data_IF_381728246791
#
_entry.id   IF_381728246791
#
_cell.length_a   1.000
_cell.length_b   1.000
_cell.length_c   1.000
_cell.angle_alpha   90.00
_cell.angle_beta   90.00
_cell.angle_gamma   90.00
#
_symmetry.space_group_name_H-M   'P 1'
#
loop_
_entity.id
_entity.type
_entity.pdbx_description
1 polymer ?
#
# COMPACT_ATOMS: atom_id res chain seq x y z
N UNK A 1 -6.35 15.17 -33.12
CA UNK A 1 -4.98 16.17 -33.24
C UNK A 1 -5.25 17.30 -32.17
N UNK A 2 -4.52 17.41 -31.47
CA UNK A 2 -4.23 19.04 -30.05
C UNK A 2 -4.26 20.33 -30.85
N UNK A 3 -4.60 21.67 -30.04
CA UNK A 3 -5.03 22.41 -30.35
C UNK A 3 -3.57 22.95 -30.99
N UNK A 4 -2.07 23.08 -30.39
CA UNK A 4 -0.85 23.31 -30.79
C UNK A 4 -0.75 22.90 -32.26
N UNK A 5 -1.36 21.35 -32.75
CA UNK A 5 -0.58 21.12 -34.10
C UNK A 5 -1.81 21.59 -34.99
N UNK A 6 -3.24 22.44 -34.47
CA UNK A 6 -3.80 23.06 -35.76
C UNK A 6 -3.36 24.76 -35.73
N UNK A 7 -2.80 25.38 -34.64
CA UNK A 7 -2.35 26.14 -34.97
C UNK A 7 -1.23 26.81 -35.40
N UNK A 8 -0.08 25.60 -35.56
CA UNK A 8 1.26 25.65 -36.26
C UNK A 8 1.10 25.50 -37.86
N UNK A 9 -0.25 24.42 -38.63
CA UNK A 9 -0.34 24.52 -39.85
C UNK A 9 -1.17 25.88 -40.78
N UNK A 10 -1.96 26.45 -39.49
CA UNK A 10 -2.25 27.80 -39.85
C UNK A 10 -0.72 28.90 -39.78
N UNK A 11 0.12 28.75 -39.01
CA UNK A 11 1.37 29.75 -39.34
C UNK A 11 2.43 29.33 -40.60
N UNK A 12 2.14 28.21 -40.89
CA UNK A 12 2.76 27.88 -42.05
C UNK A 12 2.94 28.44 -43.12
N UNK A 13 1.94 29.03 -44.21
CA UNK A 13 1.98 29.99 -45.14
C UNK A 13 2.18 31.24 -44.71
N UNK A 14 2.61 31.74 -43.60
CA UNK A 14 3.48 32.67 -43.36
C UNK A 14 5.01 32.74 -42.97
N UNK A 15 5.16 31.75 -42.69
CA UNK A 15 6.36 31.49 -42.55
C UNK A 15 7.79 32.18 -43.70
N UNK A 16 8.00 33.15 -43.61
CA UNK A 16 9.07 33.51 -44.20
C UNK A 16 10.56 33.30 -43.91
N UNK A 17 11.68 33.77 -44.26
CA UNK A 17 13.07 34.21 -43.93
C UNK A 17 12.97 35.10 -43.17
N UNK A 18 14.25 35.57 -42.92
CA UNK A 18 15.14 36.78 -42.52
C UNK A 18 15.39 37.38 -43.81
N UNK A 19 15.36 37.22 -44.92
CA UNK A 19 15.64 37.68 -46.21
C UNK A 19 14.04 38.32 -46.59
N UNK A 20 12.69 37.40 -46.21
CA UNK A 20 11.12 37.82 -46.59
C UNK A 20 10.98 36.55 -47.81
N UNK A 21 11.80 35.70 -47.96
CA UNK A 21 11.37 34.41 -49.21
C UNK A 21 10.33 33.72 -48.38
N UNK A 22 9.40 33.11 -49.31
CA UNK A 22 8.45 31.91 -48.80
C UNK A 22 9.71 30.55 -48.84
N UNK A 23 9.45 29.69 -47.56
CA UNK A 23 10.30 28.42 -47.85
C UNK A 23 9.30 27.24 -47.84
N UNK A 24 10.29 26.27 -48.52
CA UNK A 24 9.14 24.99 -48.76
C UNK A 24 8.38 24.58 -47.21
N UNK A 25 7.86 23.84 -47.18
CA UNK A 25 6.85 23.19 -46.15
C UNK A 25 8.00 22.08 -45.70
N UNK A 26 9.07 21.53 -45.38
CA UNK A 26 9.78 20.85 -45.07
C UNK A 26 10.64 21.64 -44.28
N UNK A 27 11.25 22.38 -45.24
CA UNK A 27 12.11 23.29 -43.84
C UNK A 27 11.20 23.86 -43.21
N UNK A 28 9.88 24.52 -42.58
CA UNK A 28 9.18 24.82 -41.53
C UNK A 28 9.27 23.78 -40.79
N UNK A 29 8.30 22.52 -41.18
CA UNK A 29 8.62 21.51 -40.11
C UNK A 29 10.10 20.39 -39.63
N UNK A 30 10.92 20.91 -40.48
CA UNK A 30 12.41 20.48 -39.67
C UNK A 30 13.13 21.28 -38.89
N UNK A 31 12.53 23.23 -38.84
CA UNK A 31 13.14 24.02 -38.06
C UNK A 31 12.01 24.05 -36.91
N UNK A 32 10.39 23.83 -36.87
CA UNK A 32 9.80 23.27 -35.60
C UNK A 32 10.55 22.16 -34.83
N UNK A 33 10.49 20.99 -35.58
CA UNK A 33 11.40 20.20 -35.07
C UNK A 33 12.72 20.25 -34.21
N UNK A 34 13.88 21.04 -34.80
CA UNK A 34 14.66 21.89 -34.19
C UNK A 34 14.81 22.64 -32.91
N UNK A 35 13.47 23.83 -33.29
CA UNK A 35 13.64 24.53 -31.70
C UNK A 35 12.93 23.94 -30.95
N UNK A 36 12.06 22.84 -30.68
CA UNK A 36 11.56 21.94 -29.88
C UNK A 36 12.60 21.21 -29.51
N UNK A 37 13.85 20.60 -30.09
CA UNK A 37 14.46 19.63 -29.84
C UNK A 37 16.11 20.41 -29.01
N UNK A 38 16.20 21.76 -29.60
CA UNK A 38 16.97 22.79 -29.15
C UNK A 38 16.13 22.83 -27.43
N UNK A 39 15.28 24.01 -27.10
CA UNK A 39 14.02 23.80 -25.84
C UNK A 39 14.52 22.51 -25.09
N UNK A 40 14.18 21.24 -25.20
CA UNK A 40 14.22 20.57 -24.85
C UNK A 40 15.86 19.95 -24.43
N UNK A 41 16.78 20.23 -25.00
CA UNK A 41 18.20 20.57 -24.66
C UNK A 41 18.22 21.09 -23.27
N UNK A 42 18.13 22.15 -23.54
CA UNK A 42 17.95 23.43 -22.15
C UNK A 42 17.46 23.39 -21.30
N UNK A 43 16.36 23.09 -21.57
CA UNK A 43 15.43 22.27 -20.36
C UNK A 43 16.50 21.06 -19.44
N UNK A 44 16.83 19.39 -20.42
CA UNK A 44 17.61 18.97 -19.66
C UNK A 44 18.60 19.51 -18.71
N UNK A 45 19.58 20.11 -19.87
CA UNK A 45 20.83 20.59 -18.72
C UNK A 45 20.46 21.47 -18.11
N UNK A 46 19.01 22.48 -17.76
CA UNK A 46 18.94 23.04 -16.25
C UNK A 46 18.69 22.19 -15.43
N UNK A 47 17.58 21.08 -15.94
CA UNK A 47 17.30 20.20 -14.61
C UNK A 47 18.60 19.35 -14.43
N UNK A 48 19.25 18.92 -15.35
CA UNK A 48 20.91 18.60 -14.77
C UNK A 48 21.67 19.53 -13.60
N UNK A 49 22.05 20.62 -14.49
CA UNK A 49 22.11 21.92 -13.05
C UNK A 49 21.71 21.93 -11.67
N UNK A 50 20.33 22.01 -11.94
CA UNK A 50 19.46 22.13 -10.43
C UNK A 50 19.69 20.61 -10.02
N UNK A 51 19.67 19.01 -10.11
CA UNK A 51 20.00 17.83 -9.57
C UNK A 51 21.07 17.86 -9.13
N UNK A 52 22.39 18.71 -9.61
CA UNK A 52 23.52 18.85 -8.85
C UNK A 52 23.82 19.68 -8.04
N UNK A 53 22.76 20.46 -8.15
CA UNK A 53 22.73 21.22 -6.60
C UNK A 53 22.60 20.93 -5.04
N UNK A 54 23.89 21.41 -4.73
CA UNK A 54 24.20 20.57 -3.46
C UNK A 54 22.78 21.20 -2.10
N UNK A 55 22.11 22.43 -2.64
CA UNK A 55 20.88 22.39 -1.91
C UNK A 55 19.64 21.67 -2.71
N UNK A 56 19.52 20.95 -3.77
CA UNK A 56 18.54 20.18 -4.55
C UNK A 56 18.77 18.90 -3.67
N UNK A 57 19.79 18.20 -3.39
CA UNK A 57 20.12 17.02 -2.80
C UNK A 57 20.08 16.71 -1.40
N UNK A 58 19.73 17.70 -1.07
CA UNK A 58 19.92 18.23 1.20
C UNK A 58 18.08 18.13 0.68
N UNK A 59 17.44 18.99 0.14
CA UNK A 59 16.18 19.06 0.37
C UNK A 59 15.33 17.88 0.00
N UNK A 60 15.82 17.03 -1.29
CA UNK A 60 15.58 15.83 -1.95
C UNK A 60 15.46 15.21 -0.62
N UNK A 61 16.94 14.81 0.36
CA UNK A 61 17.16 14.38 1.21
C UNK A 61 16.23 14.35 2.33
N UNK A 62 15.88 15.51 2.96
CA UNK A 62 14.87 15.58 3.73
C UNK A 62 13.43 15.46 3.75
N UNK A 63 12.81 15.48 2.33
CA UNK A 63 11.61 15.17 1.88
C UNK A 63 11.36 13.69 1.40
N UNK A 64 12.63 12.78 1.40
CA UNK A 64 12.33 11.68 1.07
C UNK A 64 12.84 10.96 2.68
N UNK A 65 13.62 11.51 3.65
CA UNK A 65 13.43 10.91 5.13
C UNK A 65 12.23 11.40 5.62
N UNK A 66 11.32 12.46 5.05
CA UNK A 66 10.21 13.09 6.15
C UNK A 66 9.28 12.12 5.33
N UNK A 67 8.96 11.42 4.40
CA UNK A 67 7.93 10.53 3.99
C UNK A 67 8.40 9.07 4.36
N UNK A 68 9.57 9.00 4.47
CA UNK A 68 9.31 7.23 5.44
C UNK A 68 9.39 7.76 6.90
N UNK A 69 9.95 8.82 7.37
CA UNK A 69 8.79 9.35 8.80
C UNK A 69 7.83 9.07 9.06
N UNK A 70 6.89 10.04 7.92
CA UNK A 70 5.54 9.80 7.53
C UNK A 70 4.93 8.20 7.87
N UNK A 71 5.07 7.55 6.68
CA UNK A 71 5.08 5.78 7.00
C UNK A 71 5.04 5.17 8.03
N UNK A 72 6.10 5.46 9.03
CA UNK A 72 6.19 5.16 9.94
C UNK A 72 5.51 5.62 11.27
N UNK A 73 5.20 6.84 10.99
CA UNK A 73 3.99 7.47 12.04
C UNK A 73 2.71 6.74 12.04
N UNK A 74 2.02 6.51 10.79
CA UNK A 74 1.10 5.82 10.34
C UNK A 74 0.70 4.45 11.12
N UNK A 75 1.80 3.73 11.66
CA UNK A 75 2.13 2.22 12.03
C UNK A 75 2.22 2.81 13.71
N UNK A 76 1.15 3.88 14.30
CA UNK A 76 1.25 4.33 15.49
C UNK A 76 0.34 3.42 15.84
N UNK A 77 -1.00 3.85 15.71
CA UNK A 77 -2.76 3.34 15.83
C UNK A 77 -2.08 1.68 15.58
N UNK A 78 -1.68 1.22 15.04
CA UNK A 78 -1.49 -0.25 14.78
C UNK A 78 -0.71 -0.79 15.68
N UNK A 79 0.43 0.36 16.43
CA UNK A 79 1.37 -0.42 17.19
C UNK A 79 1.19 -0.52 18.68
N UNK A 80 1.49 -1.13 19.76
CA UNK A 80 1.44 -1.35 21.01
C UNK A 80 1.16 -0.26 21.84
N UNK A 81 0.25 0.03 22.69
CA UNK A 81 -0.30 1.55 23.15
C UNK A 81 1.17 1.95 24.24
N UNK A 82 1.96 0.78 24.79
CA UNK A 82 3.43 0.48 25.67
C UNK A 82 4.37 1.63 25.00
N UNK A 83 4.24 1.24 23.56
CA UNK A 83 5.26 1.43 22.49
C UNK A 83 5.26 2.83 22.04
N UNK A 84 4.19 3.87 22.51
CA UNK A 84 4.13 4.96 22.22
C UNK A 84 5.17 5.90 22.45
N UNK A 85 6.09 5.72 23.34
CA UNK A 85 6.99 6.82 23.34
C UNK A 85 8.12 6.40 21.91
N UNK A 86 7.97 5.26 20.98
CA UNK A 86 8.67 5.63 20.19
C UNK A 86 8.57 6.33 19.12
N UNK A 87 7.29 7.44 19.31
CA UNK A 87 6.59 8.47 18.49
C UNK A 87 6.75 9.18 19.44
N UNK A 88 6.80 10.75 18.33
CA UNK A 88 7.03 11.80 18.99
C UNK A 88 5.27 12.86 18.69
N UNK A 89 5.17 13.64 20.14
CA UNK A 89 3.84 13.75 19.96
C UNK A 89 2.98 14.50 18.77
N UNK A 90 3.87 14.88 17.91
CA UNK A 90 3.15 15.65 17.01
C UNK A 90 4.64 15.61 15.11
N UNK A 91 4.46 14.93 14.17
CA UNK A 91 4.64 14.28 13.59
C UNK A 91 5.27 15.73 12.38
N UNK A 92 4.27 16.06 12.33
CA UNK A 92 4.47 17.79 11.25
C UNK A 92 5.69 18.56 11.87
N UNK A 93 6.18 19.00 13.13
CA UNK A 93 6.28 19.62 13.94
C UNK A 93 7.74 18.94 14.24
N UNK A 94 8.03 17.76 14.12
CA UNK A 94 9.29 16.85 14.03
C UNK A 94 10.05 16.74 12.91
N UNK A 95 9.14 16.63 11.90
CA UNK A 95 9.49 17.15 10.33
C UNK A 95 10.15 18.30 9.99
N UNK A 96 9.30 19.56 10.51
CA UNK A 96 9.76 20.53 10.17
C UNK A 96 10.95 21.02 11.02
N UNK A 97 11.13 20.49 12.61
CA UNK A 97 12.70 21.50 13.23
C UNK A 97 13.56 20.31 12.85
N UNK A 98 13.00 19.00 12.68
CA UNK A 98 14.88 18.11 11.97
C UNK A 98 15.10 18.54 11.01
N UNK A 99 16.31 18.05 10.88
CA UNK A 99 17.73 17.96 9.64
C UNK A 99 17.17 16.82 8.97
N UNK A 100 17.83 16.70 7.76
CA UNK A 100 17.30 15.16 6.87
C UNK A 100 18.34 14.47 7.81
N UNK A 101 19.27 14.10 8.13
CA UNK A 101 20.21 13.25 9.03
C UNK A 101 19.27 12.69 10.40
N UNK A 102 18.54 13.49 10.84
CA UNK A 102 17.89 13.04 12.15
C UNK A 102 16.54 12.82 11.41
N UNK A 103 16.09 13.12 11.17
CA UNK A 103 14.77 12.23 10.20
C UNK A 103 15.51 10.87 9.85
N UNK A 104 16.72 10.84 9.03
CA UNK A 104 17.33 9.54 8.56
C UNK A 104 17.35 8.38 9.87
N UNK A 105 18.22 8.81 10.68
CA UNK A 105 18.67 8.56 11.92
C UNK A 105 17.55 7.91 12.52
N UNK A 106 16.54 8.36 13.01
CA UNK A 106 15.08 8.12 13.46
C UNK A 106 14.68 6.80 12.78
N UNK A 107 14.40 6.80 11.27
CA UNK A 107 13.81 5.52 10.73
C UNK A 107 14.55 4.92 10.47
N UNK A 108 16.23 4.53 10.49
CA UNK A 108 17.24 3.13 10.86
C UNK A 108 16.92 2.77 12.30
N UNK A 109 17.15 3.67 13.33
CA UNK A 109 16.99 3.22 14.78
C UNK A 109 15.95 2.80 15.34
N UNK A 110 14.36 3.14 14.60
CA UNK A 110 13.05 3.68 15.34
C UNK A 110 12.46 2.18 14.08
N UNK A 111 12.85 1.77 13.23
CA UNK A 111 12.17 1.35 12.10
C UNK A 111 11.31 0.11 12.59
N UNK A 112 12.80 -0.89 12.92
CA UNK A 112 12.59 -2.55 13.47
C UNK A 112 11.87 -2.60 14.71
N UNK A 113 12.18 -1.66 15.73
CA UNK A 113 11.07 -1.87 16.40
C UNK A 113 9.76 -1.18 16.37
N UNK A 114 9.70 -0.63 15.81
CA UNK A 114 7.98 -0.14 15.24
C UNK A 114 7.57 -1.43 14.96
N UNK A 115 7.84 -1.90 13.78
CA UNK A 115 7.51 -3.14 13.12
C UNK A 115 7.30 -4.33 13.80
N UNK A 116 8.51 -4.75 14.90
CA UNK A 116 8.21 -5.67 16.04
C UNK A 116 7.14 -5.02 16.84
N UNK A 117 6.96 -3.78 17.17
CA UNK A 117 5.52 -3.63 18.32
C UNK A 117 4.23 -3.98 17.49
N UNK A 118 4.25 -3.56 16.42
CA UNK A 118 2.74 -4.09 15.39
C UNK A 118 2.54 -5.26 14.98
N UNK A 119 4.00 -6.18 14.82
CA UNK A 119 3.81 -7.82 14.70
C UNK A 119 3.37 -8.09 16.01
N UNK A 120 3.68 -7.50 17.29
CA UNK A 120 3.02 -8.58 18.28
C UNK A 120 1.50 -7.72 18.45
N UNK A 121 1.34 -6.74 18.08
CA UNK A 121 0.01 -6.05 18.40
C UNK A 121 -1.27 -6.80 17.92
N UNK A 122 -0.71 -6.89 16.60
CA UNK A 122 -1.57 -8.26 15.55
C UNK A 122 -1.47 -8.94 16.39
N UNK A 123 -0.74 -9.93 16.78
CA UNK A 123 -0.46 -11.14 17.39
C UNK A 123 -1.53 -11.29 18.83
N UNK A 124 -1.14 -10.21 19.51
CA UNK A 124 -2.15 -10.19 20.64
C UNK A 124 -3.53 -10.02 19.95
N UNK A 125 -3.87 -9.13 19.17
CA UNK A 125 -5.07 -9.32 18.45
C UNK A 125 -6.03 -10.24 18.23
N UNK A 126 -4.99 -10.88 17.44
CA UNK A 126 -5.82 -12.54 16.86
C UNK A 126 -6.09 -13.50 18.11
N UNK A 127 -4.76 -13.36 18.91
CA UNK A 127 -5.26 -14.43 19.96
C UNK A 127 -6.68 -13.64 20.91
N UNK A 128 -6.76 -13.11 21.60
CA UNK A 128 -7.58 -12.37 22.17
C UNK A 128 -8.87 -12.39 21.13
N UNK A 129 -9.26 -12.57 20.15
CA UNK A 129 -10.55 -12.15 18.54
C UNK A 129 -10.24 -14.45 18.99
N UNK A 130 -11.23 -14.47 19.48
CA UNK A 130 -12.13 -15.77 18.96
C UNK A 130 -13.41 -15.85 18.32
N UNK A 131 -13.15 -16.69 17.32
CA UNK A 131 -14.21 -16.62 16.28
C UNK A 131 -15.58 -16.94 17.37
N UNK A 132 -16.76 -15.70 16.90
CA UNK A 132 -17.69 -15.83 17.77
C UNK A 132 -19.07 -17.58 17.59
N UNK A 133 -18.32 -17.96 16.56
CA UNK A 133 -18.86 -19.25 16.73
C UNK A 133 -18.44 -20.11 18.08
N UNK A 134 -17.14 -19.89 18.73
CA UNK A 134 -16.41 -20.47 19.98
C UNK A 134 -17.42 -19.93 21.26
N UNK A 135 -18.26 -18.62 21.29
CA UNK A 135 -19.02 -18.32 21.95
C UNK A 135 -20.13 -19.41 22.58
N UNK A 136 -20.58 -19.76 21.02
CA UNK A 136 -21.99 -20.62 20.99
C UNK A 136 -21.76 -21.70 21.12
N UNK A 137 -22.10 -22.66 22.09
CA UNK A 137 -22.32 -24.21 22.11
C UNK A 137 -22.70 -24.77 21.16
N UNK A 138 -22.06 -25.79 20.68
CA UNK A 138 -22.61 -26.84 19.44
C UNK A 138 -23.94 -26.76 19.59
N UNK A 139 -25.02 -27.00 19.43
CA UNK A 139 -26.24 -27.20 18.87
C UNK A 139 -25.46 -28.90 18.99
N UNK A 140 -26.19 -29.39 19.97
CA UNK A 140 -25.58 -30.93 19.84
C UNK A 140 -27.06 -31.30 18.90
N UNK A 141 -26.75 -31.63 17.48
CA UNK A 141 -27.91 -32.37 16.28
C UNK A 141 -28.26 -33.62 17.33
N UNK A 142 -29.34 -33.93 17.90
CA UNK A 142 -29.62 -34.89 18.61
C UNK A 142 -29.84 -36.37 17.25
N UNK A 143 -29.05 -37.64 17.61
CA UNK A 143 -28.75 -38.67 16.94
C UNK A 143 -29.80 -38.49 16.19
N UNK A 144 -29.42 -39.22 15.01
CA UNK A 144 -31.18 -39.46 13.93
C UNK A 144 -31.73 -40.96 14.84
N UNK A 145 -32.87 -40.76 14.99
CA UNK A 145 -33.51 -42.26 15.95
C UNK A 145 -33.25 -43.24 15.61
N UNK A 146 -32.54 -44.24 16.14
CA UNK A 146 -32.46 -45.47 15.59
C UNK A 146 -33.76 -46.22 15.60
N UNK A 147 -34.59 -46.60 14.47
CA UNK A 147 -35.67 -47.36 14.32
C UNK A 147 -36.02 -47.86 15.30
N UNK A 148 -37.16 -48.08 15.79
CA UNK A 148 -37.71 -48.81 16.41
C UNK A 148 -37.90 -50.58 16.67
N UNK A 149 -36.91 -50.78 17.11
CA UNK A 149 -37.33 -52.50 16.76
C UNK A 149 -38.15 -52.67 17.70
N UNK A 150 -39.07 -53.00 16.35
CA UNK A 150 -40.42 -54.19 17.30
C UNK A 150 -40.46 -55.59 17.60
N UNK A 151 -40.74 -55.42 18.71
CA UNK A 151 -39.97 -57.01 19.95
C UNK A 151 -41.68 -57.76 19.08
N UNK A 152 -41.82 -58.83 18.78
CA UNK A 152 -42.58 -59.69 18.53
C UNK A 152 -42.85 -60.36 20.10
N UNK A 153 -43.92 -60.39 20.54
CA UNK A 153 -44.49 -61.13 21.67
C UNK A 153 -44.56 -62.34 21.26
N UNK A 154 -44.51 -63.50 22.21
CA UNK A 154 -44.92 -64.75 22.05
C UNK A 154 -44.50 -66.06 21.77
N UNK A 155 -43.14 -66.31 22.74
CA UNK A 155 -43.21 -67.53 22.40
C UNK A 155 -43.13 -68.66 24.18
N UNK A 156 -44.07 -69.31 23.84
CA UNK A 156 -44.45 -70.18 25.49
C UNK A 156 -43.72 -71.07 25.47
N UNK A 157 -42.93 -71.00 27.08
CA UNK A 157 -41.98 -71.94 27.28
C UNK A 157 -43.12 -73.23 28.10
N UNK A 158 -43.15 -73.94 27.66
CA UNK A 158 -43.74 -74.52 28.46
C UNK A 158 -42.59 -75.93 28.60
N UNK A 159 -42.87 -76.03 30.53
CA UNK A 159 -42.14 -76.76 31.04
C UNK A 159 -42.28 -78.09 31.32
N UNK A 160 -41.74 -78.94 30.99
CA UNK A 160 -41.85 -80.16 31.39
C UNK A 160 -41.22 -80.98 32.50
N UNK A 161 -41.80 -81.16 33.38
CA UNK A 161 -41.96 -82.15 34.36
C UNK A 161 -40.53 -83.24 34.15
N UNK A 162 -39.31 -83.72 34.61
CA UNK A 162 -39.08 -84.86 35.18
C UNK A 162 -38.23 -85.20 35.97
N UNK A 163 -38.64 -85.59 37.07
CA UNK A 163 -37.72 -86.17 38.27
C UNK A 163 -36.85 -87.93 37.77
N UNK A 164 -35.75 -87.86 38.56
CA UNK A 164 -35.30 -88.83 39.51
C UNK A 164 -33.90 -89.03 38.63
N UNK A 165 -33.19 -89.57 39.36
CA UNK A 165 -33.56 -90.12 40.89
C UNK A 165 -31.65 -90.20 41.49
#
# INVERSE_FOLDING_TARGET
MGKLSQEWLILQPHYTDNQGNSRPAHIWGASLVEACLQSYIILREQRNKDARSPKARIHLAKERAAKATRKLYKLQHHSRFHDSKLFADNVETFIETSTAQKLQRYVTMNSKAICKSVARAQAAATQHTRSIVNWFRPVQNQPPESPAITRPHNILLHKAHSKKK
#
